data_IF_887369805910
#
_entry.id   IF_887369805910
#
_cell.length_a   1.000
_cell.length_b   1.000
_cell.length_c   1.000
_cell.angle_alpha   90.00
_cell.angle_beta   90.00
_cell.angle_gamma   90.00
#
_symmetry.space_group_name_H-M   'P 1'
#
loop_
_entity.id
_entity.type
_entity.pdbx_description
1 polymer ?
#
# COMPACT_ATOMS: atom_id res chain seq x y z
N UNK A 1 17.38 -10.16 5.51
CA UNK A 1 16.59 -10.38 5.68
C UNK A 1 15.37 -10.95 5.10
N UNK A 2 14.37 -11.90 5.29
CA UNK A 2 13.42 -12.85 4.71
C UNK A 2 12.27 -12.03 3.82
N UNK A 3 11.82 -13.10 2.80
CA UNK A 3 10.64 -11.82 2.06
C UNK A 3 9.28 -11.76 3.08
N UNK A 4 9.64 -12.50 4.23
CA UNK A 4 7.67 -12.56 4.49
C UNK A 4 7.46 -10.72 5.45
N UNK A 5 8.60 -9.66 5.61
CA UNK A 5 8.70 -8.46 5.74
C UNK A 5 8.23 -8.02 4.32
N UNK A 6 8.46 -7.95 3.13
CA UNK A 6 8.14 -7.33 1.87
C UNK A 6 6.62 -7.59 1.68
N UNK A 7 6.11 -8.45 2.14
CA UNK A 7 4.82 -9.63 1.75
C UNK A 7 3.99 -8.28 2.93
N UNK A 8 4.25 -8.76 3.97
CA UNK A 8 3.44 -7.97 5.16
C UNK A 8 3.31 -6.46 4.83
N UNK A 9 4.50 -5.83 4.38
CA UNK A 9 4.86 -4.32 4.18
C UNK A 9 3.90 -4.10 3.24
N UNK A 10 3.83 -4.76 2.13
CA UNK A 10 2.58 -4.54 0.45
C UNK A 10 1.29 -5.02 1.32
N UNK A 11 0.82 -6.13 2.12
CA UNK A 11 -0.53 -6.12 2.22
C UNK A 11 -1.24 -4.68 3.19
N UNK A 12 -0.16 -4.43 4.29
CA UNK A 12 -0.43 -3.30 5.07
C UNK A 12 -0.20 -2.01 4.15
N UNK A 13 0.52 -1.61 3.42
CA UNK A 13 0.39 -0.50 2.27
C UNK A 13 -0.52 -0.18 1.69
N UNK A 14 -1.34 -1.46 0.74
CA UNK A 14 -2.29 -1.26 0.29
C UNK A 14 -3.25 -1.49 0.69
N UNK A 15 -3.98 -1.72 2.57
CA UNK A 15 -5.17 -1.69 3.05
C UNK A 15 -4.63 -0.04 3.60
N UNK A 16 -3.49 0.78 4.06
CA UNK A 16 -3.63 1.78 4.60
C UNK A 16 -3.82 3.22 3.43
N UNK A 17 -3.61 2.51 2.30
CA UNK A 17 -4.13 3.63 0.79
C UNK A 17 -5.21 3.18 0.68
N UNK A 18 -5.86 2.70 0.56
CA UNK A 18 -7.28 2.26 0.29
C UNK A 18 -8.27 2.50 1.52
N UNK A 19 -7.63 2.99 2.89
CA UNK A 19 -8.63 3.49 3.52
C UNK A 19 -7.98 5.35 4.08
N UNK A 20 -7.32 5.77 2.83
CA UNK A 20 -6.79 7.29 2.31
C UNK A 20 -5.92 7.87 3.16
N UNK A 21 -4.70 6.86 3.75
CA UNK A 21 -3.86 7.51 4.71
C UNK A 21 -2.88 7.84 3.89
N UNK A 22 -1.73 8.68 4.78
CA UNK A 22 -0.73 9.73 3.96
C UNK A 22 0.25 8.94 3.35
N UNK A 23 0.84 8.68 2.34
CA UNK A 23 2.36 8.18 2.10
C UNK A 23 3.52 8.30 2.42
N UNK A 24 3.31 9.65 3.36
CA UNK A 24 4.46 10.36 4.30
C UNK A 24 4.68 9.32 5.15
N UNK A 25 3.66 8.54 6.11
CA UNK A 25 3.24 8.00 7.06
C UNK A 25 3.38 6.53 7.20
N UNK A 26 3.08 6.11 5.75
CA UNK A 26 3.07 4.63 5.18
C UNK A 26 4.77 4.58 5.32
N UNK A 27 5.11 5.35 4.40
CA UNK A 27 6.92 5.29 4.68
C UNK A 27 8.03 5.15 5.86
N UNK A 28 7.69 5.94 6.72
CA UNK A 28 8.01 6.16 8.09
C UNK A 28 7.55 4.25 8.60
N UNK A 29 6.64 3.94 8.32
CA UNK A 29 5.98 2.57 9.37
C UNK A 29 6.51 1.82 8.30
N UNK A 30 6.87 1.71 7.41
CA UNK A 30 7.70 0.50 6.33
C UNK A 30 8.57 0.26 6.50
N UNK A 31 9.63 1.75 6.50
CA UNK A 31 11.31 1.73 6.77
C UNK A 31 10.99 1.31 8.35
N UNK A 32 10.46 1.63 9.20
CA UNK A 32 10.93 1.42 10.55
C UNK A 32 10.37 0.05 11.26
N UNK A 33 9.04 -0.75 10.90
CA UNK A 33 8.34 -2.08 11.45
C UNK A 33 8.49 -3.17 10.28
N UNK A 34 8.83 -2.63 8.82
CA UNK A 34 9.27 -3.58 8.23
C UNK A 34 10.77 -3.72 8.25
N UNK A 35 11.26 -2.89 8.72
CA UNK A 35 13.23 -2.94 8.20
C UNK A 35 13.62 -2.85 6.91
N UNK A 36 12.70 -2.51 6.47
CA UNK A 36 12.94 -2.35 4.43
C UNK A 36 13.58 -0.61 4.38
N UNK A 37 14.69 -1.04 3.22
CA UNK A 37 15.75 -0.01 2.81
C UNK A 37 14.21 1.52 2.47
N UNK A 38 14.47 2.57 2.45
CA UNK A 38 13.17 3.36 1.64
C UNK A 38 13.40 3.73 0.06
N UNK A 39 14.47 2.88 -0.67
CA UNK A 39 13.78 2.46 -1.78
C UNK A 39 13.08 1.47 -2.31
N UNK A 40 13.08 0.34 -1.39
CA UNK A 40 11.79 -0.72 -1.26
C UNK A 40 10.81 0.06 -0.59
N UNK A 41 10.79 0.83 0.23
CA UNK A 41 9.73 1.40 0.73
C UNK A 41 9.10 2.42 -0.13
N UNK A 42 9.59 3.22 -0.98
CA UNK A 42 9.07 4.27 -2.11
C UNK A 42 8.22 3.16 -3.23
N UNK A 43 8.85 1.78 -3.73
CA UNK A 43 8.56 1.16 -4.61
C UNK A 43 7.15 0.45 -4.04
N UNK A 44 7.16 0.09 -2.80
CA UNK A 44 5.93 -0.26 -2.19
C UNK A 44 4.45 0.42 -2.27
N UNK A 45 5.02 1.93 -1.94
CA UNK A 45 3.97 3.21 -1.56
C UNK A 45 3.57 3.05 -3.08
N UNK A 46 4.74 3.06 -4.17
CA UNK A 46 3.71 3.19 -5.59
C UNK A 46 3.25 2.04 -6.14
N UNK A 47 2.88 1.08 -5.87
CA UNK A 47 2.62 -0.12 -6.85
C UNK A 47 0.84 0.03 -5.44
N UNK A 48 1.54 -0.35 -3.94
CA UNK A 48 -0.02 0.07 -3.35
C UNK A 48 -1.08 1.04 -3.97
N UNK A 49 -0.31 2.07 -4.04
CA UNK A 49 -1.38 3.73 -4.73
C UNK A 49 -1.76 2.69 -5.91
N UNK A 50 -1.18 2.47 -6.96
CA UNK A 50 -1.59 1.86 -8.45
C UNK A 50 -2.82 1.13 -7.88
N UNK A 51 -2.73 0.37 -7.03
CA UNK A 51 -3.56 -1.02 -6.48
C UNK A 51 -4.85 -0.05 -5.70
N UNK A 52 -4.59 0.66 -5.07
CA UNK A 52 -5.97 1.60 -4.07
C UNK A 52 -7.01 2.29 -5.34
N UNK A 53 -6.22 3.04 -6.17
CA UNK A 53 -6.42 3.67 -7.20
C UNK A 53 -7.29 2.43 -8.43
N UNK A 54 -7.15 1.51 -8.84
CA UNK A 54 -7.71 0.51 -9.17
C UNK A 54 -9.30 -0.37 -8.47
N UNK A 55 -8.62 -0.53 -7.23
CA UNK A 55 -9.82 -1.12 -6.17
C UNK A 55 -10.63 -0.39 -5.88
N UNK A 56 -10.67 1.44 -6.00
CA UNK A 56 -11.63 1.90 -5.73
C UNK A 56 -12.50 2.19 -6.46
N UNK A 57 -11.61 2.40 -7.93
CA UNK A 57 -12.66 1.95 -9.40
C UNK A 57 -13.32 0.84 -9.39
N UNK A 58 -12.71 -0.06 -9.43
CA UNK A 58 -13.41 -1.35 -9.25
C UNK A 58 -15.18 -1.32 -8.47
N UNK A 59 -14.68 -1.23 -7.31
CA UNK A 59 -16.06 -0.87 -6.10
C UNK A 59 -17.19 0.60 -6.66
N UNK A 60 -16.62 1.21 -7.51
CA UNK A 60 -17.39 2.23 -7.60
C UNK A 60 -18.03 1.91 -9.27
N UNK A 61 -18.04 1.36 -10.06
CA UNK A 61 -18.33 0.18 -11.25
C UNK A 61 -19.01 -0.60 -10.38
N UNK A 62 -18.58 -2.04 -9.63
CA UNK A 62 -19.73 -2.34 -8.85
C UNK A 62 -20.72 -1.97 -8.58
N UNK A 63 -20.83 -0.97 -7.46
CA UNK A 63 -22.22 0.09 -7.12
C UNK A 63 -22.25 0.91 -8.38
N UNK A 64 -22.22 0.64 -9.51
CA UNK A 64 -23.04 1.31 -10.50
C UNK A 64 -23.97 1.03 -11.70
N UNK A 65 -24.15 -0.88 -10.84
CA UNK A 65 -25.36 -1.27 -11.29
C UNK A 65 -26.78 -0.65 -10.82
N UNK A 66 -27.14 0.00 -10.99
CA UNK A 66 -28.85 0.33 -10.49
C UNK A 66 -29.54 0.79 -11.99
#
# INVERSE_FOLDING_TARGET
MSGYNEIGAMNFAEGFLLAGGQADILRKIIVKEYDLDEATANWHIEQARQWAVRARKALNCANGEK
#
